data_IF_896635709141
#
_entry.id   IF_896635709141
#
_cell.length_a   1.000
_cell.length_b   1.000
_cell.length_c   1.000
_cell.angle_alpha   90.00
_cell.angle_beta   90.00
_cell.angle_gamma   90.00
#
_symmetry.space_group_name_H-M   'P 1'
#
loop_
_entity.id
_entity.type
_entity.pdbx_description
1 polymer ?
#
# COMPACT_ATOMS: atom_id res chain seq x y z
N UNK A 1 -10.52 -12.97 25.18
CA UNK A 1 -10.27 -14.73 25.49
C UNK A 1 -8.79 -14.09 25.82
N UNK A 2 -8.78 -14.91 27.25
CA UNK A 2 -7.33 -15.20 27.81
C UNK A 2 -6.47 -16.13 26.93
N UNK A 3 -4.94 -15.65 27.55
CA UNK A 3 -3.97 -16.75 28.01
C UNK A 3 -3.67 -18.24 27.19
N UNK A 4 -2.22 -18.63 26.83
CA UNK A 4 -1.23 -18.57 27.45
C UNK A 4 -0.25 -19.73 26.51
N UNK A 5 0.88 -19.50 26.95
CA UNK A 5 1.79 -20.70 26.82
C UNK A 5 2.74 -20.34 25.69
N UNK A 6 4.07 -19.78 25.49
CA UNK A 6 5.01 -20.87 25.04
C UNK A 6 6.72 -19.74 25.75
N UNK A 7 7.25 -19.42 27.04
CA UNK A 7 8.30 -19.54 27.14
C UNK A 7 8.58 -20.26 28.77
N UNK A 8 8.81 -21.59 28.52
CA UNK A 8 9.12 -21.98 29.75
C UNK A 8 10.70 -21.96 29.74
N UNK A 9 11.47 -21.38 31.07
CA UNK A 9 12.87 -21.04 31.36
C UNK A 9 12.87 -22.48 32.70
N UNK A 10 13.47 -23.51 32.22
CA UNK A 10 14.23 -24.35 33.40
C UNK A 10 15.07 -23.97 34.21
N UNK A 11 15.18 -23.16 35.71
CA UNK A 11 15.86 -23.49 36.69
C UNK A 11 16.78 -24.12 37.08
N UNK A 12 17.54 -24.32 36.53
CA UNK A 12 19.05 -25.26 37.05
C UNK A 12 19.59 -24.80 38.04
N UNK A 13 19.37 -24.86 39.38
CA UNK A 13 19.83 -25.35 40.39
C UNK A 13 20.49 -26.85 40.93
N UNK A 14 22.17 -26.49 40.25
CA UNK A 14 22.88 -27.89 40.76
C UNK A 14 23.75 -27.52 41.26
N UNK A 15 24.00 -27.57 42.81
CA UNK A 15 25.30 -27.18 43.92
C UNK A 15 26.41 -28.21 43.17
N UNK A 16 27.14 -27.80 43.14
CA UNK A 16 28.28 -28.89 42.89
C UNK A 16 29.56 -28.44 42.73
N UNK A 17 30.31 -28.62 44.28
CA UNK A 17 31.89 -28.47 44.75
C UNK A 17 32.95 -28.65 43.75
N UNK A 18 33.92 -27.47 43.66
CA UNK A 18 35.54 -27.72 43.37
C UNK A 18 35.86 -26.76 42.19
N UNK A 19 36.58 -26.72 42.19
CA UNK A 19 37.51 -25.50 41.24
C UNK A 19 37.36 -24.27 40.56
N UNK A 20 38.13 -23.32 41.67
CA UNK A 20 38.15 -22.26 41.35
C UNK A 20 39.21 -21.50 40.43
N UNK A 21 39.85 -22.67 40.18
CA UNK A 21 40.92 -21.74 39.02
C UNK A 21 41.16 -21.62 37.54
N UNK A 22 40.21 -22.79 37.06
CA UNK A 22 40.23 -23.30 35.63
C UNK A 22 39.34 -22.31 34.74
N UNK A 23 37.98 -21.72 35.67
CA UNK A 23 36.50 -21.30 35.31
C UNK A 23 36.78 -19.93 34.35
N UNK A 24 37.88 -19.18 35.68
CA UNK A 24 38.50 -17.68 34.92
C UNK A 24 38.85 -17.38 33.86
N UNK A 25 40.00 -18.27 33.25
CA UNK A 25 40.60 -18.25 32.04
C UNK A 25 39.78 -18.51 31.23
N UNK A 26 38.45 -19.55 31.34
CA UNK A 26 38.10 -19.29 29.96
C UNK A 26 36.84 -18.66 29.77
N UNK A 27 36.24 -17.84 30.84
CA UNK A 27 35.50 -16.91 30.83
C UNK A 27 36.09 -15.20 29.86
N UNK A 28 37.54 -15.35 30.40
CA UNK A 28 38.30 -14.34 29.78
C UNK A 28 38.47 -14.31 28.15
N UNK A 29 38.88 -15.64 27.70
CA UNK A 29 39.04 -15.96 26.71
C UNK A 29 37.51 -15.77 25.67
N UNK A 30 36.17 -16.43 26.26
CA UNK A 30 35.28 -16.22 25.39
C UNK A 30 34.56 -14.71 25.73
N UNK A 31 35.21 -13.69 26.66
CA UNK A 31 34.84 -12.36 26.58
C UNK A 31 35.46 -11.42 25.21
N UNK A 32 36.33 -11.61 24.78
CA UNK A 32 37.52 -11.26 24.18
C UNK A 32 36.72 -11.44 22.62
N UNK A 33 36.17 -12.45 22.36
CA UNK A 33 35.29 -13.24 21.05
C UNK A 33 33.96 -12.57 20.88
N UNK A 34 33.19 -12.64 21.99
CA UNK A 34 31.91 -11.68 22.03
C UNK A 34 31.79 -10.31 21.37
N UNK A 35 32.91 -9.28 21.66
CA UNK A 35 33.43 -8.37 21.03
C UNK A 35 33.20 -8.07 20.28
N UNK A 36 34.05 -9.25 19.29
CA UNK A 36 34.34 -8.98 17.79
C UNK A 36 32.61 -9.13 16.49
N UNK A 37 32.06 -9.56 17.59
CA UNK A 37 30.47 -10.24 16.47
C UNK A 37 29.84 -9.04 16.66
N UNK A 38 29.74 -7.89 17.16
CA UNK A 38 28.88 -6.67 16.91
C UNK A 38 28.98 -5.56 15.27
N UNK A 39 30.36 -5.82 15.38
CA UNK A 39 30.55 -5.26 14.39
C UNK A 39 30.02 -5.80 12.64
N UNK A 40 30.46 -6.92 12.76
CA UNK A 40 29.99 -7.53 11.21
C UNK A 40 28.43 -7.44 11.35
N UNK A 41 27.82 -8.05 12.19
CA UNK A 41 25.96 -7.56 12.99
C UNK A 41 25.62 -6.65 12.21
N UNK A 42 26.30 -5.64 12.44
CA UNK A 42 25.52 -3.66 12.43
C UNK A 42 26.21 -3.73 10.85
N UNK A 43 27.46 -4.09 10.35
CA UNK A 43 27.58 -4.15 8.98
C UNK A 43 26.36 -4.29 7.96
N UNK A 44 26.18 -6.07 8.46
CA UNK A 44 25.21 -7.38 7.05
C UNK A 44 23.66 -6.06 7.82
N UNK A 45 23.40 -5.91 8.71
CA UNK A 45 22.22 -4.94 9.38
C UNK A 45 21.85 -3.79 8.05
N UNK A 46 23.15 -2.98 8.19
CA UNK A 46 23.27 -1.80 7.32
C UNK A 46 23.46 -2.07 5.72
N UNK A 47 23.82 -3.05 5.51
CA UNK A 47 23.41 -3.56 3.69
C UNK A 47 22.17 -4.01 3.74
N UNK A 48 21.54 -5.07 4.60
CA UNK A 48 20.48 -5.36 4.47
C UNK A 48 19.21 -4.00 4.31
N UNK A 49 19.53 -3.10 5.13
CA UNK A 49 18.81 -1.98 4.92
C UNK A 49 18.45 -0.88 4.03
N UNK A 50 19.93 -0.97 3.42
CA UNK A 50 20.07 -0.33 1.95
C UNK A 50 19.55 -0.98 1.03
N UNK A 51 19.61 -2.47 1.12
CA UNK A 51 19.14 -3.27 -0.29
C UNK A 51 17.69 -3.33 -0.06
N UNK A 52 17.39 -2.94 0.70
CA UNK A 52 15.54 -3.27 1.67
C UNK A 52 15.02 -1.47 0.88
N UNK A 53 15.50 -0.53 0.97
CA UNK A 53 15.65 0.53 0.42
C UNK A 53 15.58 0.56 -1.07
N UNK A 54 16.57 0.40 -1.50
CA UNK A 54 16.65 -0.28 -3.14
C UNK A 54 15.76 -0.83 -3.59
N UNK A 55 14.98 -2.22 -2.99
CA UNK A 55 13.64 -2.35 -3.74
C UNK A 55 12.30 -2.12 -3.46
N UNK A 56 12.30 -1.44 -2.38
CA UNK A 56 11.16 0.02 -2.47
C UNK A 56 11.37 0.94 -3.32
N UNK A 57 12.23 1.47 -3.54
CA UNK A 57 12.25 2.47 -4.62
C UNK A 57 12.06 1.89 -5.99
N UNK A 58 13.19 0.24 -6.47
CA UNK A 58 12.47 -0.23 -7.62
C UNK A 58 11.04 -0.28 -7.99
N UNK A 59 10.53 -0.70 -6.65
CA UNK A 59 8.59 -1.07 -6.96
C UNK A 59 8.16 0.22 -7.32
N UNK A 60 8.39 1.05 -6.42
CA UNK A 60 8.24 2.59 -6.80
C UNK A 60 8.21 3.23 -8.02
N UNK A 61 9.12 3.11 -8.40
CA UNK A 61 9.51 3.37 -10.08
C UNK A 61 8.74 2.62 -11.02
N UNK A 62 8.31 1.30 -10.45
CA UNK A 62 7.65 0.64 -11.38
C UNK A 62 5.90 1.01 -11.88
N UNK A 63 5.74 1.36 -9.95
CA UNK A 63 4.31 1.82 -9.89
C UNK A 63 4.01 2.95 -10.61
N UNK A 64 5.00 3.95 -10.42
CA UNK A 64 5.15 5.63 -11.17
C UNK A 64 5.03 5.51 -12.46
N UNK A 65 5.86 4.48 -13.44
CA UNK A 65 6.04 3.96 -14.84
C UNK A 65 4.35 3.89 -15.37
N UNK A 66 4.06 3.15 -14.67
CA UNK A 66 2.34 2.34 -15.33
C UNK A 66 1.55 3.32 -14.12
N UNK A 67 1.63 4.31 -13.64
CA UNK A 67 0.38 5.40 -13.72
C UNK A 67 0.76 6.60 -14.24
N UNK A 68 2.45 7.11 -15.20
CA UNK A 68 2.72 7.67 -16.04
C UNK A 68 2.13 6.85 -17.41
N UNK A 69 2.14 6.09 -17.93
CA UNK A 69 1.20 5.41 -19.18
C UNK A 69 0.25 5.45 -19.10
N UNK A 70 -0.96 5.37 -18.26
CA UNK A 70 -2.39 5.25 -18.00
C UNK A 70 -2.52 7.09 -18.40
N UNK A 71 -1.58 7.84 -17.66
CA UNK A 71 -1.71 9.08 -17.16
C UNK A 71 -1.77 9.63 -19.54
N UNK A 72 -0.74 9.47 -19.85
CA UNK A 72 -0.28 9.62 -20.74
C UNK A 72 -1.22 9.55 -22.34
N UNK A 73 -1.74 7.62 -22.06
CA UNK A 73 -2.75 7.26 -22.79
C UNK A 73 -4.17 8.26 -22.82
N UNK A 74 -4.67 8.89 -21.27
CA UNK A 74 -5.69 9.62 -21.03
C UNK A 74 -5.31 11.00 -21.76
N UNK A 75 -4.37 11.66 -21.37
CA UNK A 75 -3.81 12.84 -22.22
C UNK A 75 -3.96 12.83 -23.85
N UNK A 76 -3.31 12.02 -24.31
CA UNK A 76 -3.94 11.52 -25.46
C UNK A 76 -5.05 11.47 -26.45
N UNK A 77 -5.54 10.81 -25.23
CA UNK A 77 -7.33 10.67 -25.79
C UNK A 77 -8.18 11.87 -25.31
N UNK A 78 -7.84 12.91 -24.49
CA UNK A 78 -8.38 13.65 -24.24
C UNK A 78 -7.72 14.97 -25.20
N UNK A 79 -6.29 14.88 -25.94
CA UNK A 79 -6.36 15.89 -26.78
C UNK A 79 -7.07 15.62 -28.20
N UNK A 80 -7.19 14.11 -28.46
CA UNK A 80 -7.79 13.97 -29.57
C UNK A 80 -9.32 14.43 -29.44
N UNK A 81 -9.83 15.01 -28.31
CA UNK A 81 -10.83 15.52 -28.07
C UNK A 81 -10.91 17.40 -28.03
N UNK A 82 -9.86 17.67 -28.31
CA UNK A 82 -9.85 19.32 -28.37
C UNK A 82 -10.47 20.60 -28.74
N UNK A 83 -11.22 20.01 -30.49
CA UNK A 83 -11.98 20.98 -30.73
C UNK A 83 -13.12 20.96 -30.05
N UNK A 84 -13.82 19.65 -29.47
CA UNK A 84 -15.16 19.58 -28.53
C UNK A 84 -15.04 20.23 -27.12
N UNK A 85 -13.51 20.27 -26.95
CA UNK A 85 -13.39 20.70 -25.00
C UNK A 85 -13.51 21.92 -25.67
N UNK A 86 -12.81 22.90 -26.67
CA UNK A 86 -12.58 24.04 -26.51
C UNK A 86 -13.87 24.79 -26.79
N UNK A 87 -15.26 24.29 -27.81
CA UNK A 87 -16.46 24.60 -27.52
C UNK A 87 -17.15 24.24 -25.94
N UNK A 88 -16.75 23.72 -25.25
CA UNK A 88 -17.59 23.43 -23.76
C UNK A 88 -16.39 23.92 -22.45
N UNK A 89 -16.26 25.16 -22.34
CA UNK A 89 -15.09 25.33 -21.51
C UNK A 89 -15.48 24.42 -20.07
N UNK A 90 -16.72 24.50 -19.45
CA UNK A 90 -17.43 23.89 -18.39
C UNK A 90 -16.92 22.30 -18.60
N UNK A 91 -16.38 21.61 -19.89
CA UNK A 91 -16.01 20.44 -19.19
C UNK A 91 -14.64 20.35 -18.88
N UNK A 92 -13.87 21.04 -19.79
CA UNK A 92 -12.45 21.11 -18.89
C UNK A 92 -12.08 21.33 -17.49
N UNK A 93 -12.72 21.84 -17.23
CA UNK A 93 -12.62 22.25 -15.61
C UNK A 93 -12.91 21.33 -14.65
N UNK A 94 -14.40 20.43 -15.17
CA UNK A 94 -14.95 19.17 -14.56
C UNK A 94 -13.54 17.92 -14.78
N UNK A 95 -13.62 17.77 -15.63
CA UNK A 95 -12.14 16.60 -16.49
C UNK A 95 -11.37 16.43 -15.08
N UNK A 96 -10.68 17.29 -14.27
CA UNK A 96 -9.91 16.82 -13.25
C UNK A 96 -10.60 16.33 -11.96
N UNK A 97 -11.57 17.18 -11.71
CA UNK A 97 -12.36 16.95 -10.51
C UNK A 97 -12.97 15.54 -10.83
N UNK A 98 -13.18 15.29 -12.10
CA UNK A 98 -13.90 13.38 -12.17
C UNK A 98 -13.51 12.88 -12.36
N UNK A 99 -12.04 12.60 -12.44
CA UNK A 99 -10.73 11.62 -12.66
C UNK A 99 -10.55 11.58 -10.97
N UNK A 100 -10.02 12.51 -10.30
CA UNK A 100 -9.91 12.83 -9.17
C UNK A 100 -11.02 11.99 -7.97
N UNK A 101 -12.57 12.15 -8.19
CA UNK A 101 -13.36 11.60 -7.54
C UNK A 101 -13.64 10.02 -7.61
N UNK A 102 -13.03 9.46 -9.02
CA UNK A 102 -13.49 8.18 -9.83
C UNK A 102 -12.41 7.37 -8.89
N UNK A 103 -10.97 8.22 -8.63
CA UNK A 103 -9.68 7.76 -8.50
C UNK A 103 -10.06 7.28 -6.87
N UNK A 104 -10.58 8.45 -5.88
CA UNK A 104 -10.74 8.10 -4.92
C UNK A 104 -11.83 6.67 -4.07
N UNK A 105 -12.60 6.51 -5.47
CA UNK A 105 -13.28 5.59 -5.00
C UNK A 105 -13.44 4.35 -5.44
N UNK A 106 -12.42 3.69 -6.53
CA UNK A 106 -11.61 2.86 -6.93
C UNK A 106 -10.46 2.44 -5.77
N UNK A 107 -9.47 3.21 -5.00
CA UNK A 107 -8.68 3.06 -4.48
C UNK A 107 -9.33 2.54 -3.14
N UNK A 108 -10.44 3.20 -2.57
CA UNK A 108 -11.45 2.82 -1.11
C UNK A 108 -12.17 1.23 -1.51
N UNK A 109 -12.60 1.13 -2.80
CA UNK A 109 -12.51 0.04 -3.04
C UNK A 109 -11.64 -1.17 -3.35
N UNK A 110 -10.54 -1.32 -3.76
CA UNK A 110 -9.26 -1.74 -4.10
C UNK A 110 -8.60 -2.33 -2.71
N UNK A 111 -8.46 -0.68 -2.00
CA UNK A 111 -8.24 -1.37 -0.33
C UNK A 111 -8.81 -2.72 -0.25
N UNK A 112 -9.95 -2.50 0.25
CA UNK A 112 -11.44 -3.35 0.66
C UNK A 112 -11.27 -4.81 0.13
N UNK A 113 -10.87 -4.74 -0.66
CA UNK A 113 -10.79 -5.92 -1.96
C UNK A 113 -10.05 -6.52 -1.71
N UNK A 114 -8.83 -5.92 -1.63
CA UNK A 114 -7.18 -6.68 -1.19
C UNK A 114 -7.35 -6.75 0.89
N UNK A 115 -8.31 -6.49 1.55
CA UNK A 115 -8.24 -6.89 2.71
C UNK A 115 -9.19 -8.00 3.00
N UNK A 116 -10.10 -7.76 1.94
CA UNK A 116 -11.03 -9.36 2.30
C UNK A 116 -10.45 -10.21 1.25
N UNK A 117 -9.22 -10.38 0.40
CA UNK A 117 -8.50 -11.26 -0.28
C UNK A 117 -7.54 -12.00 0.98
N UNK A 118 -7.02 -11.18 1.68
CA UNK A 118 -5.85 -11.44 2.44
C UNK A 118 -6.42 -12.21 3.55
N UNK A 119 -8.08 -11.72 3.92
CA UNK A 119 -8.38 -12.55 5.35
C UNK A 119 -9.07 -13.72 4.71
N UNK A 120 -8.86 -13.97 3.82
CA UNK A 120 -9.26 -15.42 2.85
C UNK A 120 -11.34 -15.45 2.55
N UNK A 121 -11.59 -14.31 2.80
CA UNK A 121 -12.88 -14.08 2.94
C UNK A 121 -13.94 -14.29 1.49
N UNK A 122 -13.14 -13.96 0.23
CA UNK A 122 -12.84 -14.43 -1.19
C UNK A 122 -11.42 -15.31 -1.36
N UNK A 123 -12.61 -16.50 -1.60
CA UNK A 123 -11.65 -17.86 -1.89
C UNK A 123 -11.58 -17.65 -3.66
N UNK A 124 -10.36 -16.57 -4.26
CA UNK A 124 -10.36 -16.60 -6.08
C UNK A 124 -11.62 -15.69 -6.21
N UNK A 125 -12.08 -15.84 -7.42
CA UNK A 125 -12.87 -14.83 -7.93
C UNK A 125 -14.19 -15.10 -7.79
N UNK A 126 -14.40 -16.27 -7.34
CA UNK A 126 -15.92 -16.76 -6.30
C UNK A 126 -16.52 -15.97 -6.17
N UNK A 127 -17.65 -15.21 -6.65
CA UNK A 127 -18.50 -14.48 -6.11
C UNK A 127 -18.82 -14.53 -4.57
N UNK A 128 -18.16 -13.94 -3.74
CA UNK A 128 -18.59 -13.82 -2.45
C UNK A 128 -19.98 -12.87 -2.57
N UNK A 129 -20.99 -12.62 -1.94
CA UNK A 129 -22.19 -11.50 -1.67
C UNK A 129 -20.89 -10.22 -1.42
N UNK A 130 -20.42 -10.54 -0.55
CA UNK A 130 -19.23 -9.45 0.06
C UNK A 130 -18.84 -8.77 -1.46
N UNK A 131 -18.23 -8.92 -2.54
CA UNK A 131 -17.79 -8.67 -3.51
C UNK A 131 -18.74 -8.03 -4.43
N UNK A 132 -19.71 -9.08 -4.39
CA UNK A 132 -20.69 -8.17 -5.14
C UNK A 132 -21.38 -6.92 -4.71
N UNK A 133 -21.57 -6.95 -3.54
CA UNK A 133 -22.18 -5.60 -2.73
C UNK A 133 -21.11 -4.36 -3.01
N UNK A 134 -19.73 -4.92 -2.74
CA UNK A 134 -19.02 -3.77 -3.20
C UNK A 134 -18.86 -3.09 -4.15
N UNK A 135 -19.10 -3.80 -5.43
CA UNK A 135 -18.91 -4.37 -6.66
C UNK A 135 -20.29 -3.02 -6.90
N UNK A 136 -21.49 -3.61 -6.45
CA UNK A 136 -22.75 -2.89 -6.58
C UNK A 136 -22.52 -1.44 -6.28
N UNK A 137 -22.08 -1.16 -4.78
CA UNK A 137 -22.25 -0.28 -4.36
C UNK A 137 -21.28 1.06 -5.20
N UNK A 138 -20.19 0.68 -5.83
CA UNK A 138 -19.59 1.05 -6.59
C UNK A 138 -19.71 1.97 -8.29
N UNK A 139 -20.74 0.52 -8.53
CA UNK A 139 -21.88 1.22 -9.86
C UNK A 139 -22.82 1.94 -9.35
N UNK A 140 -23.20 1.68 -8.30
CA UNK A 140 -24.33 2.97 -8.18
C UNK A 140 -23.79 4.19 -7.51
N UNK A 141 -22.56 4.27 -7.18
CA UNK A 141 -21.83 5.34 -6.59
C UNK A 141 -21.49 5.93 -7.74
N UNK A 142 -20.57 5.23 -9.16
CA UNK A 142 -20.33 5.99 -9.88
C UNK A 142 -21.49 6.15 -10.97
N UNK A 143 -22.93 5.73 -10.82
CA UNK A 143 -23.60 6.04 -11.38
C UNK A 143 -24.62 7.36 -10.38
N UNK A 144 -24.54 8.23 -9.66
CA UNK A 144 -24.57 8.99 -8.98
C UNK A 144 -23.52 10.13 -8.80
N UNK A 145 -22.27 9.65 -9.19
CA UNK A 145 -21.17 10.81 -9.75
C UNK A 145 -21.14 11.15 -11.40
N UNK A 146 -21.89 10.06 -11.64
CA UNK A 146 -22.25 10.87 -13.57
C UNK A 146 -23.26 11.42 -13.28
N UNK A 147 -24.77 11.70 -12.86
CA UNK A 147 -25.24 12.28 -12.33
C UNK A 147 -25.37 13.60 -11.83
N UNK A 148 -24.50 13.85 -10.94
CA UNK A 148 -23.40 14.94 -10.36
C UNK A 148 -22.45 15.67 -11.16
N UNK A 149 -21.74 14.97 -11.72
CA UNK A 149 -21.27 15.82 -12.64
C UNK A 149 -22.18 16.63 -13.91
N UNK A 150 -22.80 15.72 -14.30
CA UNK A 150 -24.08 16.02 -15.47
C UNK A 150 -24.68 17.42 -15.09
N UNK A 151 -25.06 17.36 -13.66
CA UNK A 151 -25.84 18.61 -13.15
C UNK A 151 -24.84 19.81 -12.79
N UNK A 152 -24.10 19.67 -12.57
CA UNK A 152 -22.50 20.63 -12.27
C UNK A 152 -22.32 21.16 -14.15
N UNK A 153 -21.62 20.42 -14.94
CA UNK A 153 -21.81 20.43 -16.25
C UNK A 153 -22.55 21.40 -16.94
N UNK A 154 -23.98 21.08 -16.38
CA UNK A 154 -24.73 21.82 -17.09
C UNK A 154 -25.06 23.40 -16.37
N UNK A 155 -24.62 23.14 -14.80
CA UNK A 155 -24.84 24.51 -14.12
C UNK A 155 -23.11 25.53 -15.04
N UNK A 156 -22.13 24.93 -14.81
CA UNK A 156 -21.05 25.11 -15.35
C UNK A 156 -21.53 26.22 -17.10
N UNK A 157 -22.07 25.57 -17.94
CA UNK A 157 -22.55 26.19 -19.17
C UNK A 157 -23.27 27.19 -18.64
N UNK A 158 -24.17 27.50 -18.08
CA UNK A 158 -25.17 28.31 -17.70
C UNK A 158 -24.16 29.76 -17.55
N UNK A 159 -23.26 29.54 -16.52
CA UNK A 159 -22.72 30.12 -15.77
C UNK A 159 -21.70 30.85 -16.40
N UNK A 160 -20.84 30.17 -17.69
CA UNK A 160 -19.73 31.09 -19.02
C UNK A 160 -21.11 31.02 -19.83
N UNK A 161 -22.33 31.58 -19.69
CA UNK A 161 -23.04 31.95 -21.23
C UNK A 161 -23.16 31.53 -22.28
N UNK A 162 -23.08 30.07 -22.15
CA UNK A 162 -23.68 29.13 -23.42
C UNK A 162 -24.89 28.75 -22.60
N UNK A 163 -25.80 29.16 -24.04
CA UNK A 163 -26.75 28.11 -23.63
C UNK A 163 -27.43 26.91 -24.54
#
# INVERSE_FOLDING_TARGET
MECRKVYNIPSTESTGRGDHHGTTIFYRIKLSIRKKKPVIISIAERLDFLTARATVFRQGIVSLILASLGSLIGGIYLGSFSETLELLPGLIIMIPAAIGMRGNIFASLGSRMSTALHMGEISGLRKSPLVTDNIAASLFLTLIVSCYLGTLSRVAAAVFGFH
#
